data_IF_959147401312
#
_entry.id   IF_959147401312
#
_cell.length_a   1.000
_cell.length_b   1.000
_cell.length_c   1.000
_cell.angle_alpha   90.00
_cell.angle_beta   90.00
_cell.angle_gamma   90.00
#
_symmetry.space_group_name_H-M   'P 1'
#
loop_
_entity.id
_entity.type
_entity.pdbx_description
1 polymer ?
#
# COMPACT_ATOMS: atom_id res chain seq x y z
N UNK A 1 -1.48 19.50 -11.92
CA UNK A 1 -0.30 19.09 -12.41
C UNK A 1 0.69 19.47 -11.18
N UNK A 2 1.28 20.35 -10.57
CA UNK A 2 2.09 20.75 -9.41
C UNK A 2 2.63 19.98 -8.34
N UNK A 3 1.29 19.26 -7.71
CA UNK A 3 1.33 18.26 -6.72
C UNK A 3 1.73 17.02 -6.86
N UNK A 4 1.25 16.62 -8.00
CA UNK A 4 2.20 15.35 -8.57
C UNK A 4 3.65 15.55 -8.74
N UNK A 5 3.99 16.53 -9.06
CA UNK A 5 5.50 17.06 -9.27
C UNK A 5 6.66 16.94 -8.05
N UNK A 6 5.79 17.58 -7.24
CA UNK A 6 6.79 17.78 -5.49
C UNK A 6 6.58 16.70 -4.91
N UNK A 7 5.26 16.01 -5.02
CA UNK A 7 5.69 14.72 -4.19
C UNK A 7 6.36 13.37 -5.37
N UNK A 8 6.37 13.11 -6.41
CA UNK A 8 7.69 12.84 -6.89
C UNK A 8 9.47 13.09 -6.47
N UNK A 9 9.48 14.30 -6.78
CA UNK A 9 10.70 15.29 -6.26
C UNK A 9 10.79 15.07 -4.14
N UNK A 10 9.79 14.61 -3.61
CA UNK A 10 9.78 14.36 -2.25
C UNK A 10 9.97 13.14 -1.85
N UNK A 11 9.38 11.85 -2.35
CA UNK A 11 9.53 10.43 -2.11
C UNK A 11 10.49 9.73 -3.07
N UNK A 12 10.74 10.44 -4.40
CA UNK A 12 11.43 9.58 -5.42
C UNK A 12 10.52 8.48 -6.13
N UNK A 13 10.45 8.51 -7.83
CA UNK A 13 9.49 8.14 -8.42
C UNK A 13 9.09 6.59 -7.94
N UNK A 14 9.87 5.80 -7.76
CA UNK A 14 9.55 4.36 -7.23
C UNK A 14 8.70 4.17 -6.02
N UNK A 15 8.71 5.46 -4.63
CA UNK A 15 8.03 5.25 -3.65
C UNK A 15 6.72 5.92 -3.59
N UNK A 16 6.30 6.77 -4.65
CA UNK A 16 5.65 7.27 -5.51
C UNK A 16 4.77 6.35 -6.32
N UNK A 17 4.69 5.58 -6.86
CA UNK A 17 4.94 4.78 -8.32
C UNK A 17 3.81 3.68 -6.98
N UNK A 18 4.68 2.92 -5.28
CA UNK A 18 4.27 2.31 -4.95
C UNK A 18 3.28 2.91 -4.29
N UNK A 19 2.84 4.20 -3.71
CA UNK A 19 1.57 4.82 -3.06
C UNK A 19 0.60 4.46 -3.71
N UNK A 20 0.55 5.07 -5.12
CA UNK A 20 -0.23 4.83 -5.70
C UNK A 20 -0.71 3.54 -5.97
N UNK A 21 -0.01 2.76 -6.19
CA UNK A 21 -0.58 1.18 -6.06
C UNK A 21 -1.17 0.66 -5.09
N UNK A 22 -0.29 1.34 -3.54
CA UNK A 22 -1.22 1.12 -2.24
C UNK A 22 -2.50 1.98 -2.22
N UNK A 23 -3.19 2.83 -2.69
CA UNK A 23 -4.02 3.49 -2.83
C UNK A 23 -5.35 2.93 -3.73
N UNK A 24 -4.79 2.52 -4.94
CA UNK A 24 -5.42 1.69 -5.67
C UNK A 24 -5.99 0.43 -5.42
N UNK A 25 -5.06 -0.58 -4.73
CA UNK A 25 -5.47 -1.98 -4.09
C UNK A 25 -6.48 -1.69 -2.70
N UNK A 26 -6.51 -0.32 -2.28
CA UNK A 26 -7.28 -0.23 -0.97
C UNK A 26 -8.46 0.49 -0.85
N UNK A 27 -8.67 1.24 -2.30
CA UNK A 27 -9.50 1.80 -3.37
C UNK A 27 -10.73 0.35 -3.59
N UNK A 28 -10.03 -0.51 -4.03
CA UNK A 28 -10.17 -1.97 -4.84
C UNK A 28 -11.23 -2.58 -3.46
N UNK A 29 -10.77 -2.82 -2.48
CA UNK A 29 -11.09 -3.41 -1.58
C UNK A 29 -13.00 -3.80 -1.34
N UNK A 30 -13.71 -3.03 -1.55
CA UNK A 30 -14.71 -3.13 -1.88
C UNK A 30 -15.25 -4.35 -2.42
N UNK A 31 -14.81 -4.22 -3.82
CA UNK A 31 -15.44 -4.40 -4.76
C UNK A 31 -15.12 -6.61 -4.85
N UNK A 32 -13.78 -6.90 -3.88
CA UNK A 32 -13.50 -8.10 -3.72
C UNK A 32 -14.92 -8.88 -2.34
N UNK A 33 -15.49 -8.35 -1.66
CA UNK A 33 -16.62 -8.75 -0.94
C UNK A 33 -17.71 -9.25 -1.54
N UNK A 34 -17.37 -9.18 -2.92
CA UNK A 34 -18.68 -10.14 -3.89
C UNK A 34 -18.79 -11.34 -4.01
N UNK A 35 -19.59 -12.01 -3.97
CA UNK A 35 -19.38 -13.59 -4.93
C UNK A 35 -17.93 -13.88 -5.01
N UNK A 36 -17.54 -14.78 -5.08
CA UNK A 36 -16.20 -15.47 -5.48
C UNK A 36 -16.63 -15.30 -7.26
N UNK A 37 -16.32 -15.12 -7.95
CA UNK A 37 -16.73 -15.44 -9.57
C UNK A 37 -15.77 -15.74 -10.69
N UNK A 38 -15.45 -16.80 -11.15
CA UNK A 38 -14.10 -16.80 -11.83
C UNK A 38 -14.51 -16.81 -13.62
N UNK A 39 -15.22 -15.75 -13.36
CA UNK A 39 -15.31 -15.33 -15.06
C UNK A 39 -15.62 -13.62 -14.72
N UNK A 40 -14.65 -13.38 -16.51
CA UNK A 40 -14.85 -11.87 -16.51
C UNK A 40 -13.88 -10.86 -15.56
N UNK A 41 -14.24 -10.07 -15.77
CA UNK A 41 -13.65 -8.71 -14.60
C UNK A 41 -13.79 -9.06 -13.16
N UNK A 42 -14.80 -9.87 -12.67
CA UNK A 42 -14.76 -10.39 -11.26
C UNK A 42 -13.96 -10.70 -11.02
N UNK A 43 -13.56 -12.43 -11.63
CA UNK A 43 -12.33 -12.51 -11.54
C UNK A 43 -11.58 -12.04 -10.35
N UNK A 44 -10.76 -11.05 -11.44
CA UNK A 44 -9.63 -9.75 -11.01
C UNK A 44 -9.87 -9.64 -9.56
N UNK A 45 -11.19 -9.05 -9.23
CA UNK A 45 -11.15 -8.75 -8.34
C UNK A 45 -11.88 -9.17 -7.37
N UNK A 46 -12.40 -10.37 -7.32
CA UNK A 46 -12.76 -11.38 -5.89
C UNK A 46 -11.32 -12.00 -5.87
N UNK A 47 -10.50 -12.36 -7.11
CA UNK A 47 -9.19 -13.28 -6.92
C UNK A 47 -8.20 -12.80 -6.59
N UNK A 48 -7.85 -12.06 -7.86
CA UNK A 48 -6.45 -11.82 -8.39
C UNK A 48 -6.10 -10.36 -6.90
N UNK A 49 -6.90 -9.20 -7.04
CA UNK A 49 -6.82 -8.06 -6.48
C UNK A 49 -6.25 -8.64 -5.19
N UNK A 50 -7.42 -9.60 -4.35
CA UNK A 50 -6.54 -10.26 -3.21
C UNK A 50 -5.86 -10.63 -3.07
N UNK A 51 -5.53 -11.42 -3.86
CA UNK A 51 -3.75 -12.70 -3.65
C UNK A 51 -2.90 -11.68 -3.98
N UNK A 52 -2.72 -10.66 -4.95
CA UNK A 52 -1.50 -9.58 -4.56
C UNK A 52 -1.23 -8.62 -3.18
N UNK A 53 -2.74 -8.28 -2.98
CA UNK A 53 -2.45 -7.34 -1.29
C UNK A 53 -1.45 -7.56 -0.37
N UNK A 54 -1.33 -9.07 -0.12
CA UNK A 54 -0.07 -9.21 1.18
C UNK A 54 1.67 -9.00 0.36
N UNK A 55 1.60 -9.16 -1.63
CA UNK A 55 2.41 -9.01 -2.06
C UNK A 55 2.63 -7.43 -1.95
N UNK A 56 2.13 -6.70 -2.06
CA UNK A 56 2.26 -5.32 -2.09
C UNK A 56 2.45 -4.69 -0.16
N UNK A 57 1.30 -5.44 0.52
CA UNK A 57 1.96 -5.04 2.14
C UNK A 57 2.88 -5.28 2.83
N UNK A 58 3.63 -6.02 1.77
CA UNK A 58 5.52 -6.74 2.76
C UNK A 58 6.34 -5.99 1.92
N UNK A 59 5.91 -5.76 0.30
CA UNK A 59 6.96 -4.67 -0.45
C UNK A 59 6.82 -3.31 0.12
N UNK A 60 5.92 -2.42 0.72
CA UNK A 60 5.70 -1.29 1.66
C UNK A 60 6.26 -1.61 2.99
N UNK A 61 5.90 -2.75 3.44
CA UNK A 61 6.78 -2.99 5.03
C UNK A 61 8.22 -2.91 4.62
N UNK A 62 8.87 -3.72 3.88
CA UNK A 62 10.50 -3.49 3.10
C UNK A 62 10.46 -1.99 3.24
N UNK A 63 9.86 -0.95 2.25
CA UNK A 63 10.45 0.15 1.77
C UNK A 63 10.44 0.92 2.94
N UNK A 64 9.58 0.88 4.11
CA UNK A 64 9.30 1.41 5.36
C UNK A 64 10.72 1.80 6.27
N UNK A 65 11.21 -0.23 6.26
CA UNK A 65 12.64 -0.76 6.46
C UNK A 65 13.74 0.26 6.57
N UNK A 66 13.49 -0.08 4.87
CA UNK A 66 14.90 0.66 4.01
C UNK A 66 14.80 2.19 4.43
N UNK A 67 13.86 2.50 4.72
CA UNK A 67 13.57 4.30 4.95
C UNK A 67 14.07 4.60 6.13
N UNK A 68 13.29 3.57 7.30
CA UNK A 68 14.33 3.36 8.45
C UNK A 68 15.51 3.51 9.06
N UNK A 69 16.45 2.51 8.31
CA UNK A 69 17.90 2.26 8.12
C UNK A 69 18.48 3.54 7.14
N UNK A 70 17.74 3.95 6.17
CA UNK A 70 18.18 5.81 5.64
C UNK A 70 18.32 6.57 6.53
N UNK A 71 17.45 6.20 7.33
CA UNK A 71 17.05 7.44 7.93
C UNK A 71 18.22 7.75 9.31
N UNK A 72 18.33 6.20 9.94
CA UNK A 72 19.65 6.24 10.77
C UNK A 72 21.16 6.56 10.60
N UNK A 73 21.24 6.94 9.60
CA UNK A 73 22.51 7.09 8.97
C UNK A 73 22.87 8.75 8.32
N UNK A 74 21.47 9.68 8.12
CA UNK A 74 20.94 10.68 7.53
C UNK A 74 21.20 11.81 9.17
N UNK A 75 21.28 13.13 8.78
CA UNK A 75 21.43 14.10 9.04
C UNK A 75 20.75 15.18 9.09
N UNK A 76 20.45 16.16 9.57
CA UNK A 76 19.82 17.57 8.96
C UNK A 76 18.96 17.19 8.11
N UNK A 77 18.27 18.00 7.11
CA UNK A 77 17.29 18.21 6.06
C UNK A 77 17.00 16.72 5.61
N UNK A 78 18.09 15.68 5.15
CA UNK A 78 17.62 14.86 4.60
C UNK A 78 17.40 13.47 5.74
N UNK A 79 17.10 13.81 6.82
CA UNK A 79 16.36 12.82 7.83
C UNK A 79 14.94 13.36 8.06
N UNK A 80 14.88 14.73 8.13
CA UNK A 80 13.38 15.04 7.69
C UNK A 80 12.28 14.42 6.60
N UNK A 81 13.07 14.37 5.29
CA UNK A 81 12.47 13.88 3.89
C UNK A 81 12.05 12.58 4.55
N UNK A 82 13.25 11.70 5.22
CA UNK A 82 13.22 10.39 4.87
C UNK A 82 12.14 9.81 5.86
N UNK A 83 12.29 10.28 7.39
CA UNK A 83 10.70 10.80 8.12
C UNK A 83 9.14 10.66 7.45
N UNK A 84 9.12 11.76 6.47
CA UNK A 84 7.88 12.37 5.83
C UNK A 84 7.57 11.21 5.09
N UNK A 85 8.57 10.78 3.95
CA UNK A 85 8.23 9.72 3.19
C UNK A 85 7.96 7.99 4.23
N UNK A 86 8.62 7.97 5.18
CA UNK A 86 8.50 6.79 6.17
C UNK A 86 6.86 6.88 6.76
N UNK A 87 6.62 7.98 7.10
CA UNK A 87 4.82 8.27 7.99
C UNK A 87 4.13 8.47 6.97
N UNK A 88 4.49 9.23 5.38
CA UNK A 88 3.33 8.63 4.45
C UNK A 88 3.23 7.12 3.98
N UNK A 89 4.09 6.47 3.87
CA UNK A 89 3.86 4.72 3.56
C UNK A 89 3.41 4.10 4.50
N UNK A 90 3.45 3.87 6.21
CA UNK A 90 3.47 3.59 7.07
C UNK A 90 1.65 4.18 7.35
N UNK A 91 1.09 5.10 6.68
CA UNK A 91 -0.48 5.58 6.72
C UNK A 91 -0.84 4.56 5.59
N UNK A 92 -0.37 4.69 4.59
CA UNK A 92 -0.98 3.75 3.60
C UNK A 92 -1.24 2.83 3.78
N UNK A 93 -0.11 1.75 4.08
CA UNK A 93 -0.27 0.63 4.76
C UNK A 93 -0.93 0.47 6.11
N UNK A 94 -1.78 0.91 6.76
CA UNK A 94 -2.62 1.42 7.76
C UNK A 94 -3.66 1.49 6.83
N UNK A 95 -3.74 2.27 6.59
CA UNK A 95 -4.92 2.11 5.73
C UNK A 95 -4.91 0.79 4.57
N UNK A 96 -4.39 -0.03 3.84
CA UNK A 96 -4.61 -1.16 3.29
C UNK A 96 -5.05 -1.95 4.12
N UNK A 97 -4.36 -2.01 5.02
CA UNK A 97 -4.80 -3.04 6.46
C UNK A 97 -6.02 -3.09 6.62
N UNK A 98 -6.51 -1.95 7.39
CA UNK A 98 -7.66 -1.58 7.70
C UNK A 98 -8.83 -1.84 6.37
N UNK A 99 -9.00 -1.27 5.25
CA UNK A 99 -9.55 -1.55 4.43
C UNK A 99 -9.69 -3.27 3.93
N UNK A 100 -8.59 -4.22 3.71
CA UNK A 100 -8.67 -5.54 3.93
C UNK A 100 -9.15 -6.41 4.88
N UNK A 101 -9.17 -5.81 5.88
CA UNK A 101 -9.22 -6.53 7.71
C UNK A 101 -10.25 -7.27 7.16
N UNK A 102 -11.60 -6.75 6.93
CA UNK A 102 -13.12 -7.25 6.56
C UNK A 102 -12.86 -8.84 6.21
N UNK A 103 -12.32 -8.83 4.81
CA UNK A 103 -12.49 -10.08 4.25
C UNK A 103 -11.14 -10.71 4.53
N UNK A 104 -10.22 -10.52 5.30
CA UNK A 104 -9.25 -11.61 6.48
C UNK A 104 -9.98 -12.37 7.70
N UNK A 105 -10.99 -11.18 7.96
CA UNK A 105 -11.67 -11.92 9.10
C UNK A 105 -12.18 -12.72 8.94
N UNK A 106 -13.18 -13.20 7.50
CA UNK A 106 -14.27 -13.77 7.10
C UNK A 106 -13.33 -15.25 6.24
N UNK A 107 -12.49 -15.05 5.87
CA UNK A 107 -11.21 -16.39 5.82
C UNK A 107 -10.68 -17.01 7.21
N UNK A 108 -10.65 -16.17 8.00
CA UNK A 108 -9.97 -17.06 9.41
C UNK A 108 -11.20 -17.21 10.54
N UNK A 109 -12.82 -16.78 10.27
CA UNK A 109 -13.58 -17.36 10.65
C UNK A 109 -14.75 -17.38 10.10
N UNK A 110 -14.76 -18.90 8.97
CA UNK A 110 -15.59 -19.24 8.40
C UNK A 110 -16.70 -19.60 8.92
N UNK A 111 -17.38 -19.29 9.39
CA UNK A 111 -19.15 -20.08 10.05
C UNK A 111 -19.35 -20.99 9.25
#
# INVERSE_FOLDING_TARGET
MRVIKEFSQLLGPLRFALALVLGALSALAPLAFAPTSYQGWAFVTTVIVPAIVPIFFFVALLDILMSAVFMSSSTGERRAKHRKALITQAVLVGILTAAWLPLFWQVLNPG
#
